data_IF_047819172732
#
_entry.id   IF_047819172732
#
_cell.length_a   1.000
_cell.length_b   1.000
_cell.length_c   1.000
_cell.angle_alpha   90.00
_cell.angle_beta   90.00
_cell.angle_gamma   90.00
#
_symmetry.space_group_name_H-M   'P 1'
#
loop_
_entity.id
_entity.type
_entity.pdbx_description
1 polymer ?
#
# COMPACT_ATOMS: atom_id res chain seq x y z
N UNK A 1 12.86 -17.11 -13.03
CA UNK A 1 12.22 -16.31 -14.69
C UNK A 1 10.46 -16.32 -14.26
N UNK A 2 9.52 -16.99 -13.67
CA UNK A 2 7.89 -16.74 -13.50
C UNK A 2 7.82 -15.85 -12.20
N UNK A 3 8.49 -15.92 -11.28
CA UNK A 3 8.67 -14.86 -9.79
C UNK A 3 8.82 -13.11 -10.19
N UNK A 4 9.98 -13.33 -11.32
CA UNK A 4 10.10 -11.94 -11.94
C UNK A 4 9.51 -11.32 -12.87
N UNK A 5 8.70 -12.29 -13.66
CA UNK A 5 7.90 -11.69 -14.70
C UNK A 5 6.19 -11.32 -14.05
N UNK A 6 5.97 -11.95 -12.68
CA UNK A 6 5.01 -11.82 -11.62
C UNK A 6 5.25 -10.28 -11.07
N UNK A 7 6.43 -10.27 -10.51
CA UNK A 7 6.80 -8.60 -10.12
C UNK A 7 6.43 -7.87 -10.69
N UNK A 8 6.86 -7.81 -12.51
CA UNK A 8 6.66 -6.90 -13.00
C UNK A 8 5.51 -6.72 -13.71
N UNK A 9 4.56 -7.76 -13.82
CA UNK A 9 3.24 -7.40 -13.52
C UNK A 9 2.57 -7.06 -12.42
N UNK A 10 2.93 -7.05 -11.72
CA UNK A 10 2.65 -6.20 -10.37
C UNK A 10 3.06 -5.03 -10.42
N UNK A 11 4.24 -4.36 -10.62
CA UNK A 11 4.45 -2.70 -10.42
C UNK A 11 3.64 -2.30 -11.71
N UNK A 12 3.82 -2.70 -13.26
CA UNK A 12 2.90 -2.58 -14.06
C UNK A 12 1.51 -2.29 -13.43
N UNK A 13 0.89 -3.10 -12.73
CA UNK A 13 -0.37 -2.85 -12.11
C UNK A 13 -0.77 -2.07 -11.17
N UNK A 14 0.46 -1.92 -10.20
CA UNK A 14 0.63 -0.61 -9.26
C UNK A 14 0.41 0.89 -10.56
N UNK A 15 1.58 1.08 -11.61
CA UNK A 15 1.04 2.15 -12.11
C UNK A 15 0.26 2.43 -12.60
N UNK A 16 -0.74 1.45 -13.48
CA UNK A 16 -2.05 1.43 -13.59
C UNK A 16 -3.71 2.14 -13.22
N UNK A 17 -2.89 1.65 -11.71
CA UNK A 17 -3.82 2.16 -11.17
C UNK A 17 -3.95 3.64 -11.15
N UNK A 18 -2.77 4.10 -10.58
CA UNK A 18 -2.55 5.87 -10.52
C UNK A 18 -3.67 6.27 -10.91
N UNK A 19 -3.63 5.93 -12.54
CA UNK A 19 -5.34 7.27 -12.67
C UNK A 19 -6.57 6.66 -13.01
N UNK A 20 -6.60 5.38 -11.82
CA UNK A 20 -7.80 4.53 -12.37
C UNK A 20 -8.62 4.95 -10.56
N UNK A 21 -9.89 4.34 -11.15
CA UNK A 21 -10.70 4.01 -9.86
C UNK A 21 -11.31 3.00 -9.59
N UNK A 22 -11.12 2.19 -8.61
CA UNK A 22 -11.47 0.63 -8.25
C UNK A 22 -12.68 0.76 -7.95
N UNK A 23 -13.64 0.04 -8.90
CA UNK A 23 -15.15 -0.42 -8.30
C UNK A 23 -15.12 -0.70 -7.37
N UNK A 24 -15.99 -1.28 -6.55
CA UNK A 24 -16.10 -1.97 -4.90
C UNK A 24 -15.93 -3.55 -4.96
N UNK A 25 -16.57 -3.99 -6.07
CA UNK A 25 -16.89 -5.34 -6.63
C UNK A 25 -15.58 -5.80 -6.89
N UNK A 26 -14.95 -4.97 -7.70
CA UNK A 26 -12.95 -4.93 -7.25
C UNK A 26 -12.36 -5.46 -6.32
N UNK A 27 -12.25 -4.73 -5.10
CA UNK A 27 -11.86 -4.40 -4.55
C UNK A 27 -11.13 -5.39 -3.44
N UNK A 28 -11.87 -6.53 -3.32
CA UNK A 28 -12.16 -7.57 -2.26
C UNK A 28 -10.84 -8.58 -3.05
N UNK A 29 -11.18 -8.76 -4.94
CA UNK A 29 -10.02 -9.34 -5.43
C UNK A 29 -8.50 -8.52 -5.50
N UNK A 30 -8.68 -7.77 -5.73
CA UNK A 30 -7.38 -6.98 -5.30
C UNK A 30 -6.47 -7.00 -4.40
N UNK A 31 -7.50 -7.06 -2.87
CA UNK A 31 -6.59 -6.73 -2.04
C UNK A 31 -6.23 -8.15 -1.61
N UNK A 32 -6.87 -8.99 -1.66
CA UNK A 32 -6.63 -10.67 -1.67
C UNK A 32 -4.70 -10.92 -2.71
N UNK A 33 -5.21 -10.75 -3.91
CA UNK A 33 -3.57 -10.24 -4.70
C UNK A 33 -2.78 -9.90 -4.08
N UNK A 34 -3.15 -8.48 -3.58
CA UNK A 34 -1.90 -7.76 -3.50
C UNK A 34 -1.09 -8.38 -1.93
N UNK A 35 -2.14 -9.42 -0.80
CA UNK A 35 -1.53 -9.73 0.05
C UNK A 35 -0.88 -10.71 0.03
N UNK A 36 -1.30 -11.70 -0.87
CA UNK A 36 -0.86 -13.16 -1.19
C UNK A 36 -0.25 -13.28 -1.76
N UNK A 37 1.68 -13.42 -1.29
CA UNK A 37 2.37 -13.18 -1.54
C UNK A 37 2.60 -15.48 -2.06
N UNK A 38 1.66 -16.11 -1.42
CA UNK A 38 1.69 -17.86 -1.62
C UNK A 38 2.39 -18.01 -2.45
N UNK A 39 1.44 -17.89 -3.52
CA UNK A 39 1.66 -18.05 -5.02
C UNK A 39 2.67 -18.10 -5.97
N UNK A 40 3.71 -16.81 -5.50
CA UNK A 40 4.53 -15.93 -6.21
C UNK A 40 5.35 -17.40 -7.41
N UNK A 41 5.15 -16.97 -8.40
CA UNK A 41 5.86 -17.41 -9.25
C UNK A 41 5.21 -18.86 -9.95
N UNK A 42 4.15 -19.04 -9.18
CA UNK A 42 2.99 -20.15 -10.09
C UNK A 42 2.99 -19.91 -11.27
N UNK A 43 1.50 -20.57 -11.88
CA UNK A 43 1.45 -20.12 -13.16
C UNK A 43 -0.40 -19.49 -12.98
N UNK A 44 -0.48 -20.08 -11.95
CA UNK A 44 -2.29 -19.57 -11.38
C UNK A 44 -1.42 -17.88 -10.86
N UNK A 45 -1.08 -17.54 -10.27
CA UNK A 45 -0.34 -16.34 -9.72
C UNK A 45 -0.03 -15.20 -11.17
N UNK A 46 0.25 -15.77 -12.38
CA UNK A 46 1.04 -15.03 -13.53
C UNK A 46 -0.34 -14.90 -13.75
N UNK A 47 -1.67 -15.65 -14.01
CA UNK A 47 -2.73 -15.47 -14.92
C UNK A 47 -3.57 -14.64 -14.07
N UNK A 48 -3.59 -15.04 -12.88
CA UNK A 48 -4.55 -13.91 -12.01
C UNK A 48 -3.78 -12.30 -12.07
N UNK A 49 -2.60 -12.21 -11.90
CA UNK A 49 -2.04 -10.89 -12.16
C UNK A 49 -2.00 -10.18 -13.47
N UNK A 50 -2.02 -11.02 -14.49
CA UNK A 50 -2.45 -11.00 -15.76
C UNK A 50 -3.73 -10.36 -16.06
N UNK A 51 -4.49 -11.31 -15.26
CA UNK A 51 -6.22 -10.85 -15.65
C UNK A 51 -6.73 -9.55 -14.49
N UNK A 52 -6.13 -9.46 -13.38
CA UNK A 52 -6.00 -8.04 -12.53
C UNK A 52 -5.29 -6.82 -13.07
N UNK A 53 -4.00 -6.62 -14.12
CA UNK A 53 -3.86 -5.38 -14.88
C UNK A 53 -4.70 -5.26 -16.05
N UNK A 54 -5.45 -6.36 -17.14
CA UNK A 54 -6.26 -6.40 -17.53
C UNK A 54 -7.48 -5.81 -17.08
N UNK A 55 -7.88 -6.19 -16.07
CA UNK A 55 -9.38 -5.18 -15.54
C UNK A 55 -9.40 -3.85 -15.00
N UNK A 56 -7.78 -3.68 -14.50
CA UNK A 56 -7.45 -2.09 -14.28
C UNK A 56 -7.58 -1.36 -14.89
N UNK A 57 -6.93 -1.74 -16.79
CA UNK A 57 -6.50 -0.95 -17.32
C UNK A 57 -8.04 -0.48 -17.90
N UNK A 58 -9.22 -1.06 -17.93
CA UNK A 58 -10.37 -0.65 -18.34
C UNK A 58 -11.11 -0.32 -16.82
N UNK A 59 -10.80 0.06 -16.00
CA UNK A 59 -11.58 0.87 -15.13
C UNK A 59 -11.39 2.05 -15.43
N UNK A 60 -12.07 3.13 -14.53
CA UNK A 60 -12.72 4.50 -14.69
C UNK A 60 -11.91 4.99 -14.38
N UNK A 61 -11.52 6.00 -15.21
CA UNK A 61 -10.48 7.54 -14.70
C UNK A 61 -10.67 7.79 -12.96
N UNK A 62 -9.30 7.96 -12.70
CA UNK A 62 -9.54 8.13 -11.27
C UNK A 62 -10.31 9.49 -10.65
N UNK A 63 -11.23 8.91 -9.46
CA UNK A 63 -11.80 9.85 -8.51
C UNK A 63 -11.89 9.51 -7.41
N UNK A 64 -11.88 10.92 -6.73
CA UNK A 64 -11.20 11.03 -5.08
C UNK A 64 -10.15 10.84 -5.11
N UNK A 65 -9.52 10.51 -3.64
CA UNK A 65 -8.29 10.46 -2.95
C UNK A 65 -7.61 9.47 -3.28
N UNK A 66 -6.16 9.14 -3.44
CA UNK A 66 -5.93 7.85 -3.27
C UNK A 66 -4.89 7.37 -2.11
N UNK A 67 -4.89 6.72 -1.34
CA UNK A 67 -3.93 6.78 0.09
C UNK A 67 -3.46 5.64 0.06
N UNK A 68 -1.55 5.81 0.29
CA UNK A 68 -0.86 4.84 0.17
C UNK A 68 -0.65 4.40 1.91
N UNK A 69 -1.05 3.02 2.13
CA UNK A 69 -0.87 2.46 3.41
C UNK A 69 0.36 1.51 3.95
N UNK A 70 0.95 2.81 4.40
CA UNK A 70 1.73 1.77 5.38
C UNK A 70 1.43 0.85 6.58
N UNK A 71 1.98 -0.67 6.30
CA UNK A 71 1.80 -1.82 7.74
C UNK A 71 0.66 -2.17 6.98
N UNK A 72 0.16 -3.06 8.20
CA UNK A 72 -1.19 -3.82 7.93
C UNK A 72 -2.35 -3.04 8.17
N UNK A 73 -3.16 -3.44 7.37
CA UNK A 73 -4.57 -2.68 7.28
C UNK A 73 -5.55 -3.38 8.07
N UNK A 74 -6.16 -2.73 8.54
CA UNK A 74 -7.05 -3.50 9.49
C UNK A 74 -8.47 -3.90 9.03
N UNK A 75 -8.68 -4.71 7.91
CA UNK A 75 -9.20 -4.94 7.01
C UNK A 75 -11.09 -5.53 7.78
N UNK A 76 -11.06 -5.62 8.99
CA UNK A 76 -12.07 -5.27 10.37
C UNK A 76 -12.84 -4.36 10.56
N UNK A 77 -12.08 -3.54 10.65
CA UNK A 77 -12.28 -2.09 11.31
C UNK A 77 -13.32 -1.80 10.08
N UNK A 78 -14.26 -1.39 10.46
CA UNK A 78 -15.56 -0.38 10.03
C UNK A 78 -15.38 0.66 9.45
N UNK A 79 -14.59 1.75 10.30
CA UNK A 79 -14.00 2.88 10.20
C UNK A 79 -13.35 3.04 8.66
N UNK A 80 -12.69 2.12 8.34
CA UNK A 80 -11.45 2.06 7.21
C UNK A 80 -11.95 1.46 6.68
N UNK A 81 -13.01 0.15 6.52
CA UNK A 81 -13.88 0.33 5.03
C UNK A 81 -14.66 1.35 4.70
N UNK A 82 -15.63 1.66 5.29
CA UNK A 82 -16.42 2.85 4.87
C UNK A 82 -15.35 4.31 4.58
N UNK A 83 -14.26 4.23 5.08
CA UNK A 83 -13.54 5.94 4.63
C UNK A 83 -12.65 5.31 3.75
N UNK A 84 -12.35 4.20 3.44
CA UNK A 84 -11.10 4.08 2.28
C UNK A 84 -11.33 2.58 1.38
N UNK A 85 -12.25 1.85 1.46
CA UNK A 85 -12.30 0.32 1.00
C UNK A 85 -13.48 0.61 0.37
N UNK A 86 -14.91 1.08 0.52
CA UNK A 86 -16.39 0.87 0.19
C UNK A 86 -16.61 2.47 -0.19
N UNK A 87 -15.81 3.53 -0.50
CA UNK A 87 -16.29 4.62 -0.53
C UNK A 87 -15.25 5.04 -1.65
N UNK A 88 -16.44 5.64 -2.30
CA UNK A 88 -15.92 6.41 -3.68
C UNK A 88 -15.01 8.12 -3.84
N UNK A 89 -14.71 8.43 -2.64
CA UNK A 89 -14.22 9.77 -2.64
C UNK A 89 -12.74 9.72 -1.78
N UNK A 90 -12.64 8.29 -1.48
CA UNK A 90 -11.18 7.79 -1.50
C UNK A 90 -11.17 6.56 -1.24
N UNK A 91 -9.94 5.79 -1.61
CA UNK A 91 -9.87 4.50 -1.66
C UNK A 91 -8.09 4.06 -1.76
N UNK A 92 -7.71 3.38 -0.91
CA UNK A 92 -6.07 2.35 -0.52
C UNK A 92 -5.57 2.02 -1.68
N UNK A 93 -4.74 3.06 -2.79
CA UNK A 93 -4.29 2.45 -3.96
C UNK A 93 -2.84 1.69 -3.62
N UNK A 94 -2.59 1.57 -2.79
CA UNK A 94 -1.03 0.13 -2.60
C UNK A 94 -0.95 0.15 -0.83
N UNK A 95 -0.30 -1.02 -0.58
CA UNK A 95 0.39 -1.05 0.67
C UNK A 95 1.45 -2.05 0.65
N UNK A 96 2.13 -1.54 1.52
CA UNK A 96 3.83 -1.56 1.78
C UNK A 96 3.82 -3.01 1.83
N UNK A 97 2.86 -3.64 2.27
CA UNK A 97 3.09 -5.51 2.53
C UNK A 97 2.92 -5.85 1.79
N UNK A 98 2.21 -5.36 0.60
CA UNK A 98 1.76 -6.31 -1.24
C UNK A 98 3.30 -5.81 -1.85
N UNK A 99 3.98 -4.92 -1.33
CA UNK A 99 5.66 -4.91 -1.98
C UNK A 99 6.43 -5.44 -1.74
N UNK A 100 7.12 -6.36 -2.12
CA UNK A 100 8.09 -7.90 -1.52
C UNK A 100 9.09 -7.08 -2.22
N UNK A 101 9.64 -6.68 -3.36
CA UNK A 101 11.00 -6.36 -3.81
C UNK A 101 11.17 -5.51 -4.46
N UNK A 102 12.48 -4.49 -4.49
CA UNK A 102 13.24 -4.05 -5.41
C UNK A 102 13.40 -4.76 -6.33
N UNK A 103 12.93 -4.97 -7.36
CA UNK A 103 12.88 -5.30 -8.77
C UNK A 103 14.66 -5.11 -9.55
N UNK A 104 14.98 -3.90 -9.20
CA UNK A 104 15.83 -3.41 -9.83
C UNK A 104 16.97 -4.08 -9.71
N UNK A 105 16.92 -5.50 -9.17
CA UNK A 105 18.18 -5.83 -8.55
C UNK A 105 18.14 -7.90 -8.73
N UNK A 106 18.83 -7.66 -9.57
CA UNK A 106 18.59 -9.14 -10.54
C UNK A 106 19.69 -9.87 -10.66
N UNK A 107 19.55 -10.74 -10.14
CA UNK A 107 20.99 -12.47 -10.27
C UNK A 107 20.39 -13.23 -11.39
N UNK A 108 20.86 -14.13 -12.17
CA UNK A 108 20.91 -14.85 -12.95
C UNK A 108 20.72 -16.55 -12.24
N UNK A 109 21.85 -15.86 -10.90
CA UNK A 109 21.69 -17.22 -10.02
C UNK A 109 20.45 -17.40 -8.94
N UNK A 110 19.68 -17.94 -9.10
CA UNK A 110 18.49 -17.83 -7.71
C UNK A 110 18.79 -18.27 -6.43
N UNK A 111 19.71 -18.47 -5.88
CA UNK A 111 20.35 -18.61 -4.60
C UNK A 111 20.86 -17.04 -4.25
N UNK A 112 21.60 -16.21 -4.94
CA UNK A 112 22.11 -15.13 -5.02
C UNK A 112 20.96 -14.45 -5.21
N UNK A 113 19.63 -14.02 -6.28
CA UNK A 113 18.57 -13.30 -6.52
C UNK A 113 17.88 -13.74 -4.84
N UNK A 114 17.78 -14.57 -4.00
CA UNK A 114 16.53 -15.19 -2.82
C UNK A 114 17.77 -14.38 -1.77
N UNK A 115 19.36 -14.31 -1.88
CA UNK A 115 19.43 -13.39 -0.72
C UNK A 115 19.51 -11.72 -1.17
N UNK A 116 19.60 -11.48 -2.27
CA UNK A 116 19.81 -10.14 -2.48
C UNK A 116 18.32 -9.62 -2.03
N UNK A 117 17.33 -10.44 -2.24
CA UNK A 117 15.61 -9.97 -1.93
C UNK A 117 15.36 -9.80 -0.02
N UNK A 118 16.15 -10.93 0.50
CA UNK A 118 16.13 -10.85 2.12
C UNK A 118 16.85 -9.50 2.30
N UNK A 119 18.15 -9.74 2.41
CA UNK A 119 18.83 -8.28 2.40
C UNK A 119 18.75 -7.06 1.76
N UNK A 120 17.89 -6.43 0.64
CA UNK A 120 17.56 -5.50 0.39
C UNK A 120 16.22 -5.36 0.33
N UNK A 121 15.69 -6.40 1.23
CA UNK A 121 13.73 -5.81 1.80
C UNK A 121 13.90 -4.69 2.29
N UNK A 122 12.54 -4.29 2.10
CA UNK A 122 12.38 -2.83 3.09
C UNK A 122 12.19 -2.36 4.09
N UNK A 123 11.67 -3.75 4.50
CA UNK A 123 11.80 -4.33 6.30
C UNK A 123 13.34 -4.59 6.95
N UNK A 124 13.89 -4.88 6.15
CA UNK A 124 15.17 -5.27 6.94
C UNK A 124 16.32 -4.23 6.47
N UNK A 125 16.48 -3.77 7.61
CA UNK A 125 17.46 -2.48 7.49
C UNK A 125 16.95 -1.33 8.45
N UNK A 126 17.90 -0.26 8.15
CA UNK A 126 17.61 1.12 8.61
C UNK A 126 16.00 1.50 8.17
N UNK A 127 15.21 2.34 9.29
CA UNK A 127 14.39 3.30 8.96
C UNK A 127 14.20 3.56 7.41
N UNK A 128 15.27 4.59 7.22
CA UNK A 128 15.17 5.00 6.48
C UNK A 128 15.12 4.04 4.66
N UNK A 129 15.26 2.94 4.83
CA UNK A 129 15.26 2.08 3.36
C UNK A 129 13.82 1.89 3.56
N UNK A 130 13.00 1.88 4.47
CA UNK A 130 11.52 1.49 4.32
C UNK A 130 11.07 3.15 4.60
N UNK A 131 11.17 3.92 4.88
CA UNK A 131 10.66 5.38 4.09
C UNK A 131 11.40 5.55 2.73
N UNK A 132 12.01 5.22 1.92
CA UNK A 132 12.59 5.58 0.77
C UNK A 132 11.88 4.42 -0.14
N UNK A 133 11.56 3.60 0.17
CA UNK A 133 10.77 2.20 -0.28
C UNK A 133 9.20 3.16 -0.29
N UNK A 134 8.62 3.19 1.12
CA UNK A 134 7.20 3.81 0.68
C UNK A 134 7.06 5.20 0.13
N UNK A 135 7.87 5.84 0.06
CA UNK A 135 7.67 7.16 -1.17
C UNK A 135 7.89 7.10 -2.26
N UNK A 136 8.37 6.37 -2.76
CA UNK A 136 8.55 5.87 -3.90
C UNK A 136 7.67 5.31 -4.88
N UNK A 137 7.02 4.25 -3.77
CA UNK A 137 5.72 3.46 -4.10
C UNK A 137 4.76 4.28 -4.02
N UNK A 138 4.60 4.71 -3.05
CA UNK A 138 3.33 5.41 -3.00
C UNK A 138 2.80 6.65 -4.15
N UNK A 139 3.98 7.59 -4.52
CA UNK A 139 4.52 8.43 -6.01
C UNK A 139 4.07 7.43 -6.73
N UNK A 140 4.89 5.57 -7.02
CA UNK A 140 4.62 5.60 -8.68
C UNK A 140 2.71 4.93 -8.22
N UNK A 141 2.14 4.75 -7.09
CA UNK A 141 0.53 4.54 -6.95
C UNK A 141 -0.06 5.99 -7.13
N UNK A 142 0.17 7.18 -7.34
CA UNK A 142 -0.61 7.97 -7.57
C UNK A 142 -0.96 8.61 -5.90
N UNK A 143 -0.37 7.96 -5.41
CA UNK A 143 -1.01 8.66 -3.85
C UNK A 143 -1.03 10.19 -3.67
N UNK A 144 -2.27 10.44 -3.39
CA UNK A 144 -2.66 12.02 -2.76
C UNK A 144 -1.59 12.33 -1.18
N UNK A 145 -1.79 11.22 -0.05
CA UNK A 145 -1.37 11.16 0.79
C UNK A 145 -1.13 9.50 1.75
N UNK A 146 -0.57 9.60 2.53
CA UNK A 146 -0.32 8.28 3.53
C UNK A 146 -0.73 7.95 4.90
N UNK A 147 -0.87 6.91 4.95
CA UNK A 147 -1.42 6.26 6.40
C UNK A 147 -0.38 5.66 6.75
N UNK A 148 0.61 6.06 7.83
CA UNK A 148 1.12 5.27 8.59
C UNK A 148 0.35 4.75 9.61
N UNK A 149 0.67 3.16 9.32
CA UNK A 149 -0.48 2.31 10.93
C UNK A 149 0.50 2.36 11.91
N UNK A 150 0.46 2.53 12.69
CA UNK A 150 0.86 2.12 13.90
C UNK A 150 0.56 0.95 14.67
N UNK A 151 0.82 -0.11 13.96
CA UNK A 151 0.54 -1.40 15.33
C UNK A 151 1.14 -1.66 16.42
N UNK A 152 0.29 -1.85 17.48
CA UNK A 152 0.52 -2.07 18.92
C UNK A 152 1.20 -2.96 19.32
N UNK A 153 2.70 -2.71 19.50
CA UNK A 153 3.45 -3.75 20.22
C UNK A 153 4.22 -3.86 18.83
N UNK A 154 4.19 -3.55 17.95
CA UNK A 154 5.45 -3.34 16.54
C UNK A 154 6.31 -2.22 16.66
N UNK A 155 7.43 -2.54 17.53
CA UNK A 155 8.72 -1.46 17.79
C UNK A 155 9.15 -0.62 16.32
N UNK A 156 8.95 -1.68 15.36
CA UNK A 156 9.59 -1.02 13.97
C UNK A 156 7.95 0.09 13.25
N UNK A 157 7.21 -0.23 13.33
CA UNK A 157 6.23 0.86 12.73
C UNK A 157 5.82 2.19 14.30
N UNK A 158 6.34 1.88 15.60
CA UNK A 158 6.06 3.06 16.41
C UNK A 158 7.18 3.77 17.06
N UNK A 159 8.57 2.90 16.93
CA UNK A 159 9.77 3.76 16.72
C UNK A 159 9.79 4.69 15.64
N UNK A 160 9.58 4.07 14.20
CA UNK A 160 10.00 5.17 13.17
C UNK A 160 9.12 6.38 12.79
N UNK A 161 7.53 6.06 13.38
CA UNK A 161 6.96 7.03 12.88
C UNK A 161 6.69 8.46 12.71
N UNK A 162 7.36 8.95 13.66
CA UNK A 162 7.47 10.54 13.51
C UNK A 162 8.64 10.89 12.38
N UNK A 163 9.62 10.21 12.14
CA UNK A 163 10.48 10.16 11.14
C UNK A 163 10.16 9.88 9.37
N UNK A 164 8.99 9.31 9.91
CA UNK A 164 8.40 8.68 8.51
C UNK A 164 7.56 9.72 8.04
N UNK A 165 6.88 10.39 8.95
CA UNK A 165 5.99 11.53 8.92
C UNK A 165 6.37 12.64 8.39
N UNK A 166 7.85 12.97 8.61
CA UNK A 166 8.49 13.88 8.49
C UNK A 166 9.28 13.97 6.62
N UNK A 167 9.32 12.97 6.59
CA UNK A 167 10.43 12.22 5.50
C UNK A 167 8.94 12.27 4.28
N UNK A 168 7.83 11.83 4.46
CA UNK A 168 6.85 11.46 3.67
C UNK A 168 6.04 13.55 3.29
N UNK A 169 6.03 13.90 4.54
CA UNK A 169 5.40 15.44 4.07
C UNK A 169 6.68 16.49 3.22
N UNK A 170 8.13 16.30 3.48
CA UNK A 170 9.21 16.44 2.70
C UNK A 170 8.80 16.13 1.78
N UNK A 171 8.64 14.82 1.31
CA UNK A 171 8.26 14.66 -0.15
C UNK A 171 7.05 14.99 -1.10
N UNK A 172 6.36 15.80 -0.40
CA UNK A 172 5.19 16.36 -0.76
C UNK A 172 4.01 15.13 -0.40
N UNK A 173 4.03 14.07 0.03
CA UNK A 173 2.80 13.47 0.50
C UNK A 173 2.71 13.52 2.00
N UNK A 174 1.63 14.39 2.08
CA UNK A 174 0.81 14.81 3.54
C UNK A 174 0.35 12.98 4.09
N UNK A 175 0.44 13.25 5.59
CA UNK A 175 0.66 12.05 6.77
C UNK A 175 0.21 11.83 7.53
N UNK A 176 -0.94 10.81 7.58
CA UNK A 176 -1.73 10.40 9.00
C UNK A 176 -0.94 9.51 9.72
N UNK A 177 -0.40 9.63 10.90
CA UNK A 177 -0.31 8.62 11.97
C UNK A 177 -1.70 7.78 12.47
N UNK A 178 -1.81 6.82 12.18
CA UNK A 178 -3.07 6.16 12.68
C UNK A 178 -2.18 4.95 13.49
N UNK A 179 -3.16 5.00 15.42
CA UNK A 179 -1.98 3.53 16.00
C UNK A 179 -3.59 3.43 16.18
N UNK A 180 -3.37 1.61 16.12
CA UNK A 180 -4.21 0.41 16.69
C UNK A 180 -3.77 -0.58 16.65
N UNK A 181 -4.90 -1.51 16.84
CA UNK A 181 -4.41 -3.07 16.37
C UNK A 181 -4.76 -3.79 15.55
N UNK A 182 -3.53 -3.73 14.69
CA UNK A 182 -4.19 -4.77 13.31
C UNK A 182 -4.70 -5.81 12.97
N UNK A 183 -4.60 -6.46 14.24
CA UNK A 183 -4.80 -7.73 14.33
C UNK A 183 -6.01 -8.26 15.14
N UNK A 184 -6.23 -7.85 16.50
CA UNK A 184 -7.54 -7.94 17.08
C UNK A 184 -8.61 -6.79 17.43
N UNK A 185 -9.77 -6.85 16.76
CA UNK A 185 -11.27 -6.49 16.66
C UNK A 185 -11.37 -5.74 18.09
N UNK A 186 -11.16 -6.56 18.84
CA UNK A 186 -11.59 -6.09 20.53
C UNK A 186 -11.11 -4.64 20.93
N UNK A 187 -10.01 -4.44 20.46
CA UNK A 187 -9.17 -3.10 20.46
C UNK A 187 -9.02 -1.89 19.85
N UNK A 188 -10.18 -2.47 18.79
CA UNK A 188 -10.80 -1.06 17.85
C UNK A 188 -11.22 0.05 18.72
N UNK A 189 -10.40 1.14 18.19
CA UNK A 189 -11.16 2.85 18.27
C UNK A 189 -12.06 3.32 16.98
N UNK A 190 -12.83 2.62 17.17
CA UNK A 190 -13.69 3.00 15.57
C UNK A 190 -13.72 4.39 15.99
N UNK A 191 -14.36 5.12 16.64
CA UNK A 191 -15.06 6.20 16.41
C UNK A 191 -13.26 7.71 16.10
N UNK A 192 -12.71 7.07 17.00
CA UNK A 192 -11.46 7.73 16.70
C UNK A 192 -10.73 7.44 15.61
N UNK A 193 -10.85 6.74 15.18
CA UNK A 193 -10.47 6.31 13.44
C UNK A 193 -10.88 7.10 12.40
N UNK A 194 -12.35 6.42 12.52
CA UNK A 194 -13.04 7.03 11.73
C UNK A 194 -12.95 9.05 11.90
N UNK A 195 -13.35 9.83 13.06
CA UNK A 195 -13.26 10.99 12.98
C UNK A 195 -11.54 11.77 12.63
N UNK A 196 -10.52 10.38 12.57
CA UNK A 196 -9.18 11.29 12.30
C UNK A 196 -8.65 11.07 10.76
N UNK A 197 -8.99 10.02 10.06
CA UNK A 197 -9.68 9.57 8.68
C UNK A 197 -10.28 10.99 7.96
N UNK A 198 -11.61 10.96 8.55
CA UNK A 198 -12.07 11.97 8.21
C UNK A 198 -11.94 13.23 7.79
N UNK A 199 -11.27 13.80 8.86
CA UNK A 199 -10.27 15.13 8.89
C UNK A 199 -9.29 15.33 8.19
N UNK A 200 -8.42 14.15 8.02
CA UNK A 200 -7.21 13.76 7.18
C UNK A 200 -7.65 13.54 5.77
N UNK A 201 -8.91 13.34 5.09
CA UNK A 201 -9.07 13.51 4.10
C UNK A 201 -9.91 14.34 3.30
N UNK A 202 -10.69 15.33 4.48
CA UNK A 202 -10.84 17.12 4.10
C UNK A 202 -9.72 17.98 3.48
N UNK A 203 -8.59 17.52 4.73
CA UNK A 203 -7.40 18.09 4.17
C UNK A 203 -7.11 18.49 3.13
N UNK A 204 -7.09 16.88 2.84
CA UNK A 204 -6.32 16.27 1.55
C UNK A 204 -7.62 17.16 0.16
N UNK A 205 -8.69 17.75 0.45
CA UNK A 205 -9.39 18.00 -0.31
C UNK A 205 -9.00 19.93 -0.37
N UNK A 206 -8.73 20.39 0.34
CA UNK A 206 -7.96 21.52 0.52
C UNK A 206 -6.58 21.81 -0.26
N UNK A 207 -6.01 21.14 -0.32
CA UNK A 207 -4.64 20.75 -0.90
C UNK A 207 -4.63 20.81 -2.54
N UNK A 208 -5.73 20.42 -2.81
CA UNK A 208 -6.15 20.00 -4.28
C UNK A 208 -6.55 21.32 -5.08
N UNK A 209 -6.52 22.52 -4.36
CA UNK A 209 -6.63 24.10 -4.54
C UNK A 209 -6.09 25.01 -5.18
N UNK A 210 -4.73 24.50 -4.40
CA UNK A 210 -3.43 25.48 -4.26
C UNK A 210 -2.30 25.02 -6.02
#
# INVERSE_FOLDING_TARGET
>A
KRGRRTLERFDAFQSARADRFIPSDLVSPLYSGMTNNILLGTEEEALYTEKLLQDVKKAPPKKGKHIYWMHTIPFWSDAVKEALLLNDDAQIVGCELSQVTDISRYSEDPYEEMAMRLIYHALNGPISRRINAGIRHAKQAGADGVVWFNHWGCKHTLGGSRIAKKCFEEAGLPTLILDGDGCDRSHGGEGQTSTRLGAFLEMLGDFAHE
#
